data_IF_387925721579
#
_entry.id   IF_387925721579
#
_cell.length_a   1.000
_cell.length_b   1.000
_cell.length_c   1.000
_cell.angle_alpha   90.00
_cell.angle_beta   90.00
_cell.angle_gamma   90.00
#
_symmetry.space_group_name_H-M   'P 1'
#
loop_
_entity.id
_entity.type
_entity.pdbx_description
1 polymer ?
#
# COMPACT_ATOMS: atom_id res chain seq x y z
N UNK A 1 -15.37 0.17 -3.16
CA UNK A 1 -14.62 -0.89 -3.66
C UNK A 1 -12.84 -0.94 -4.15
N UNK A 2 -12.83 0.24 -3.59
CA UNK A 2 -11.34 0.31 -3.51
C UNK A 2 -11.08 -0.50 -2.31
N UNK A 3 -11.21 -0.95 -1.31
CA UNK A 3 -11.04 -1.40 0.30
C UNK A 3 -11.79 -2.93 0.04
N UNK A 4 -12.78 -3.29 -0.72
CA UNK A 4 -12.91 -4.37 -0.74
C UNK A 4 -12.00 -5.99 -0.73
N UNK A 5 -11.01 -5.79 -1.04
CA UNK A 5 -9.99 -6.68 -1.24
C UNK A 5 -9.25 -6.75 0.51
N UNK A 6 -9.02 -5.76 0.80
CA UNK A 6 -8.69 -5.52 2.45
C UNK A 6 -9.53 -5.39 3.54
N UNK A 7 -10.94 -5.78 3.11
CA UNK A 7 -11.75 -6.31 3.70
C UNK A 7 -11.80 -7.55 3.94
N UNK A 8 -11.60 -8.21 2.50
CA UNK A 8 -11.84 -9.80 2.65
C UNK A 8 -10.64 -9.84 2.93
N UNK A 9 -9.18 -9.79 3.08
CA UNK A 9 -8.18 -10.19 3.52
C UNK A 9 -8.18 -9.55 4.91
N UNK A 10 -9.02 -9.88 5.42
CA UNK A 10 -9.13 -9.40 7.27
C UNK A 10 -9.39 -8.23 7.44
N UNK A 11 -8.76 -7.35 6.88
CA UNK A 11 -8.78 -5.39 7.45
C UNK A 11 -10.11 -5.23 7.73
N UNK A 12 -10.08 -4.51 9.23
CA UNK A 12 -11.21 -3.97 9.77
C UNK A 12 -11.74 -2.72 9.11
N UNK A 13 -12.88 -2.34 9.65
CA UNK A 13 -13.38 -1.00 9.27
C UNK A 13 -12.61 0.54 9.94
N UNK A 14 -12.19 0.02 11.11
CA UNK A 14 -11.61 0.96 11.83
C UNK A 14 -10.23 1.21 11.63
N UNK A 15 -9.25 -0.07 10.82
CA UNK A 15 -8.15 0.22 10.40
C UNK A 15 -7.91 0.99 9.17
N UNK A 16 -9.16 0.91 8.15
CA UNK A 16 -9.84 1.13 7.17
C UNK A 16 -9.60 3.23 6.78
N UNK A 17 -10.45 2.95 8.08
CA UNK A 17 -10.70 4.30 8.33
C UNK A 17 -9.15 5.61 8.99
N UNK A 18 -8.53 4.52 9.35
CA UNK A 18 -7.42 5.14 10.33
C UNK A 18 -6.05 5.26 9.14
N UNK A 19 -6.16 4.78 7.89
CA UNK A 19 -5.03 4.93 6.48
C UNK A 19 -5.17 6.55 6.41
N UNK A 20 -6.29 7.30 6.90
CA UNK A 20 -5.75 8.68 6.85
C UNK A 20 -5.82 9.55 7.84
N UNK A 21 -5.32 8.73 9.03
CA UNK A 21 -5.19 9.43 10.35
C UNK A 21 -4.01 8.74 10.96
N UNK A 22 -3.02 9.88 10.91
CA UNK A 22 -1.80 9.72 11.48
C UNK A 22 -1.52 9.60 12.54
N UNK A 23 -2.66 10.43 13.59
CA UNK A 23 -3.00 10.13 14.70
C UNK A 23 -3.01 8.96 15.45
N UNK A 24 -4.14 8.06 14.10
CA UNK A 24 -4.64 6.68 14.63
C UNK A 24 -3.48 5.91 15.43
N UNK A 25 -3.61 5.04 16.59
CA UNK A 25 -3.22 3.86 17.00
C UNK A 25 -3.25 2.71 16.28
N UNK A 26 -4.53 2.40 15.95
CA UNK A 26 -4.82 1.57 15.09
C UNK A 26 -3.76 0.77 13.80
N UNK A 27 -3.42 1.46 13.55
CA UNK A 27 -2.15 1.33 12.09
C UNK A 27 -0.74 1.38 13.24
N UNK A 28 -0.43 0.43 12.92
CA UNK A 28 1.64 0.12 13.06
C UNK A 28 2.51 0.84 12.26
N UNK A 29 3.22 1.32 12.86
CA UNK A 29 4.87 2.00 12.16
C UNK A 29 5.10 1.34 10.66
N UNK A 30 5.06 -0.28 11.05
CA UNK A 30 5.16 -1.13 9.49
C UNK A 30 4.21 -0.76 8.65
N UNK A 31 2.67 -0.76 9.02
CA UNK A 31 1.52 -0.39 8.01
C UNK A 31 1.65 0.67 7.63
N UNK A 32 1.88 1.96 8.47
CA UNK A 32 1.69 3.35 7.88
C UNK A 32 3.57 3.41 6.82
N UNK A 33 4.05 2.90 6.87
CA UNK A 33 5.41 2.56 5.99
C UNK A 33 5.17 1.88 4.74
N UNK A 34 4.37 0.81 4.98
CA UNK A 34 4.04 0.47 4.00
C UNK A 34 2.88 0.97 2.85
N UNK A 35 1.69 1.50 3.70
CA UNK A 35 1.23 2.45 3.19
C UNK A 35 1.63 3.86 2.31
N UNK A 36 2.58 4.45 2.90
CA UNK A 36 3.39 5.26 2.69
C UNK A 36 4.33 5.76 1.15
N UNK A 37 4.28 3.99 1.02
CA UNK A 37 5.42 3.55 -0.27
C UNK A 37 4.61 3.09 -1.12
N UNK A 38 3.07 2.58 -1.22
CA UNK A 38 2.46 2.27 -1.47
C UNK A 38 1.53 3.46 -2.49
N UNK A 39 1.53 4.61 -1.28
CA UNK A 39 0.52 5.76 -2.12
C UNK A 39 1.95 6.72 -2.61
N UNK A 40 3.16 6.47 -2.95
CA UNK A 40 4.26 7.57 -3.23
C UNK A 40 4.76 6.56 -4.94
N UNK A 41 4.32 5.13 -4.90
CA UNK A 41 4.47 4.16 -5.86
C UNK A 41 3.12 4.62 -6.81
N UNK A 42 2.14 4.87 -6.79
CA UNK A 42 1.06 4.71 -7.28
C UNK A 42 0.84 6.48 -7.77
N UNK A 43 1.58 7.33 -7.16
CA UNK A 43 1.33 8.79 -7.45
C UNK A 43 2.59 9.24 -8.65
N UNK A 44 3.66 8.81 -7.86
CA UNK A 44 4.30 9.45 -8.72
C UNK A 44 6.02 8.28 -7.99
N UNK A 45 6.39 7.51 -8.45
CA UNK A 45 7.68 6.16 -8.04
C UNK A 45 8.73 7.22 -7.99
N UNK A 46 8.85 8.09 -8.42
CA UNK A 46 9.86 8.95 -8.27
C UNK A 46 10.35 9.41 -6.81
N UNK A 47 8.84 9.89 -6.46
CA UNK A 47 9.69 10.56 -5.18
C UNK A 47 9.95 9.16 -3.93
N UNK A 48 9.97 8.30 -4.30
CA UNK A 48 10.38 7.23 -3.46
C UNK A 48 12.07 7.58 -3.12
N UNK A 49 12.27 7.79 -1.70
CA UNK A 49 13.71 8.38 -1.62
C UNK A 49 14.33 7.57 -0.60
N UNK A 50 15.62 7.72 -0.53
CA UNK A 50 16.22 6.98 0.40
C UNK A 50 15.84 7.25 2.10
N UNK A 51 15.34 8.07 2.37
CA UNK A 51 14.62 8.18 3.83
C UNK A 51 13.64 7.26 3.81
N UNK A 52 12.91 7.01 3.04
CA UNK A 52 11.46 6.20 3.37
C UNK A 52 12.11 4.71 2.54
N UNK A 53 13.31 4.59 2.33
CA UNK A 53 13.91 2.64 2.17
C UNK A 53 14.29 2.77 3.52
N UNK A 54 15.21 3.57 4.11
CA UNK A 54 15.59 3.89 5.25
C UNK A 54 14.68 3.36 6.47
N UNK A 55 13.70 3.97 6.24
CA UNK A 55 12.40 3.53 7.25
C UNK A 55 11.29 2.23 6.65
N UNK A 56 11.41 1.78 5.59
CA UNK A 56 10.59 0.61 4.84
C UNK A 56 11.75 -0.31 5.64
N UNK A 57 13.32 -0.45 5.19
CA UNK A 57 14.56 -1.29 6.10
C UNK A 57 14.27 -1.20 7.34
N UNK A 58 13.86 -0.65 8.44
CA UNK A 58 13.46 -0.38 9.63
C UNK A 58 12.26 -1.60 9.99
N UNK A 59 11.49 -2.25 9.01
CA UNK A 59 10.62 -2.65 9.77
C UNK A 59 10.53 -4.05 8.89
N UNK A 60 10.61 -4.12 7.48
CA UNK A 60 10.94 -5.65 6.56
C UNK A 60 12.06 -5.79 6.23
N UNK A 61 12.00 -7.41 6.52
CA UNK A 61 13.64 -7.67 5.60
C UNK A 61 13.53 -7.36 4.17
N UNK A 62 14.49 -8.16 4.01
CA UNK A 62 15.38 -7.99 2.18
C UNK A 62 13.67 -8.71 1.30
N UNK A 63 13.80 -9.63 2.39
CA UNK A 63 13.00 -10.72 1.52
C UNK A 63 11.34 -10.69 1.46
N UNK A 64 10.90 -9.71 2.52
CA UNK A 64 9.29 -9.05 2.64
C UNK A 64 9.44 -7.64 2.10
N UNK A 65 10.51 -6.81 1.25
CA UNK A 65 10.65 -5.80 0.93
C UNK A 65 10.41 -6.26 -0.66
N UNK A 66 11.03 -7.33 -1.10
CA UNK A 66 10.65 -7.58 -2.21
C UNK A 66 9.35 -8.16 -2.86
N UNK A 67 8.56 -9.04 -1.70
CA UNK A 67 7.49 -9.34 -2.01
C UNK A 67 6.60 -7.83 -1.59
N UNK A 68 6.57 -6.82 -1.09
CA UNK A 68 6.09 -5.69 -1.07
C UNK A 68 5.78 -4.90 -2.26
N UNK A 69 6.91 -4.49 -2.96
CA UNK A 69 7.38 -3.44 -3.79
C UNK A 69 6.62 -4.84 -5.20
N UNK A 70 6.76 -6.09 -5.29
CA UNK A 70 6.17 -6.84 -6.04
C UNK A 70 4.52 -6.90 -6.63
N UNK A 71 3.99 -6.92 -4.85
CA UNK A 71 2.54 -7.41 -4.64
C UNK A 71 2.09 -5.88 -5.15
N UNK A 72 2.32 -4.49 -4.44
CA UNK A 72 2.27 -3.85 -4.81
C UNK A 72 2.07 -3.03 -6.22
N UNK A 73 3.21 -3.17 -7.00
CA UNK A 73 3.58 -3.23 -8.64
C UNK A 73 2.26 -3.67 -9.69
N UNK A 74 1.88 -4.95 -8.70
CA UNK A 74 1.13 -6.18 -9.80
C UNK A 74 -0.17 -5.26 -9.58
N UNK A 75 -0.57 -4.74 -8.31
CA UNK A 75 -2.48 -4.07 -7.95
C UNK A 75 -2.50 -3.08 -8.28
N UNK A 76 -1.46 -2.25 -8.49
CA UNK A 76 -1.50 -1.08 -9.19
C UNK A 76 -2.24 -0.99 -10.80
N UNK A 77 -0.86 -2.23 -11.38
CA UNK A 77 -1.02 -2.32 -12.46
C UNK A 77 -2.27 -2.93 -12.74
N UNK A 78 -2.37 -3.91 -12.07
CA UNK A 78 -3.94 -4.44 -12.73
C UNK A 78 -5.30 -3.56 -12.27
N UNK A 79 -5.17 -3.02 -11.49
CA UNK A 79 -5.81 -1.47 -11.10
C UNK A 79 -5.78 -0.80 -12.38
N UNK A 80 -4.90 -0.49 -13.32
CA UNK A 80 -4.97 0.55 -14.33
C UNK A 80 -5.41 -0.09 -15.46
N UNK A 81 -4.96 -1.51 -15.66
CA UNK A 81 -5.15 -2.13 -16.64
C UNK A 81 -6.60 -2.21 -16.90
N UNK A 82 -7.44 -2.43 -16.14
CA UNK A 82 -8.58 -2.56 -15.95
C UNK A 82 -9.72 -1.55 -16.00
N UNK A 83 -9.22 -0.24 -15.79
CA UNK A 83 -9.39 0.91 -16.35
C UNK A 83 -9.51 1.05 -17.78
N UNK A 84 -8.12 0.83 -18.17
CA UNK A 84 -7.74 1.31 -19.41
C UNK A 84 -9.21 0.47 -20.32
N UNK A 85 -8.98 -0.93 -20.16
CA UNK A 85 -10.21 -1.47 -21.11
C UNK A 85 -11.28 -1.68 -20.54
N UNK A 86 -11.67 -0.58 -19.42
CA UNK A 86 -12.87 -0.73 -19.23
C UNK A 86 -13.82 -1.57 -18.35
N UNK A 87 -12.65 -2.54 -17.77
CA UNK A 87 -13.54 -3.43 -16.72
C UNK A 87 -13.47 -2.79 -15.62
N UNK A 88 -14.68 -3.29 -14.65
CA UNK A 88 -15.18 -2.91 -13.46
C UNK A 88 -14.34 -3.84 -12.27
N UNK A 89 -13.43 -2.85 -11.61
CA UNK A 89 -13.34 -3.79 -10.40
C UNK A 89 -13.55 -4.53 -10.00
N UNK A 90 -13.21 -5.79 -9.28
CA UNK A 90 -13.86 -6.86 -8.51
C UNK A 90 -14.02 -6.69 -7.09
#
# INVERSE_FOLDING_TARGET
>A
VRYAGARHAGATEAKIAAINDESSDLLTLRERAAIKFAEKLAVDHQKIDDALWAELRSHFTEAELIELVAHTTLYIGFGRFNEIIGLEPA
#
